data_IF_445703036783
#
_entry.id   IF_445703036783
#
_cell.length_a   1.000
_cell.length_b   1.000
_cell.length_c   1.000
_cell.angle_alpha   90.00
_cell.angle_beta   90.00
_cell.angle_gamma   90.00
#
_symmetry.space_group_name_H-M   'P 1'
#
loop_
_entity.id
_entity.type
_entity.pdbx_description
1 polymer ?
#
# COMPACT_ATOMS: atom_id res chain seq x y z
N UNK A 1 16.63 -8.69 -21.16
CA UNK A 1 16.95 -7.71 -20.44
C UNK A 1 16.70 -7.77 -19.10
N UNK A 2 15.42 -7.89 -18.38
CA UNK A 2 15.46 -7.82 -17.51
C UNK A 2 16.10 -8.94 -16.31
N UNK A 3 16.94 -9.23 -15.76
CA UNK A 3 18.04 -9.33 -14.91
C UNK A 3 19.26 -9.35 -15.34
N UNK A 4 19.58 -9.04 -16.31
CA UNK A 4 21.57 -8.75 -16.97
C UNK A 4 21.61 -7.00 -16.69
N UNK A 5 23.32 -7.05 -16.61
CA UNK A 5 23.42 -6.41 -16.36
C UNK A 5 23.72 -5.18 -17.71
N UNK A 6 24.06 -3.98 -17.26
CA UNK A 6 24.39 -2.59 -18.59
C UNK A 6 25.15 -3.36 -19.61
N UNK A 7 26.34 -4.00 -19.15
CA UNK A 7 27.60 -4.44 -19.86
C UNK A 7 27.21 -5.37 -20.55
N UNK A 8 26.39 -6.44 -19.85
CA UNK A 8 25.93 -7.79 -20.69
C UNK A 8 25.02 -6.98 -22.15
N UNK A 9 23.70 -6.70 -21.58
CA UNK A 9 23.13 -5.60 -22.64
C UNK A 9 23.71 -5.21 -23.78
N UNK A 10 24.96 -4.55 -23.26
CA UNK A 10 25.43 -3.43 -23.90
C UNK A 10 26.46 -4.45 -25.15
N UNK A 11 27.01 -5.45 -24.48
CA UNK A 11 28.16 -6.69 -25.33
C UNK A 11 27.38 -7.30 -26.23
N UNK A 12 26.09 -7.68 -25.90
CA UNK A 12 24.90 -8.25 -26.26
C UNK A 12 24.26 -7.67 -27.27
N UNK A 13 24.26 -6.80 -27.59
CA UNK A 13 23.80 -5.78 -28.44
C UNK A 13 22.03 -6.02 -27.97
N UNK A 14 21.39 -6.52 -27.44
CA UNK A 14 19.88 -6.48 -27.10
C UNK A 14 19.14 -5.23 -26.95
N UNK A 15 18.12 -4.91 -27.72
CA UNK A 15 17.23 -4.28 -28.37
C UNK A 15 16.22 -4.70 -27.66
N UNK A 16 15.52 -3.59 -27.17
CA UNK A 16 13.74 -4.21 -26.81
C UNK A 16 13.08 -3.63 -27.13
N UNK A 17 12.31 -4.73 -27.76
CA UNK A 17 11.20 -4.43 -29.09
C UNK A 17 10.38 -3.68 -28.24
N UNK A 18 9.91 -3.93 -27.66
CA UNK A 18 8.88 -3.61 -26.42
C UNK A 18 9.03 -1.70 -26.07
N UNK A 19 10.19 -1.26 -26.32
CA UNK A 19 10.43 0.26 -25.78
C UNK A 19 10.28 1.29 -27.08
N UNK A 20 10.32 0.63 -28.22
CA UNK A 20 9.78 1.70 -30.05
C UNK A 20 7.98 1.60 -29.48
N UNK A 21 6.96 0.81 -29.29
CA UNK A 21 6.07 0.07 -28.80
C UNK A 21 5.38 1.51 -28.14
N UNK A 22 6.04 1.04 -26.58
CA UNK A 22 5.87 2.02 -24.94
C UNK A 22 6.30 3.17 -24.79
N UNK A 23 5.75 4.19 -26.48
CA UNK A 23 6.21 5.75 -26.37
C UNK A 23 5.41 6.20 -25.50
N UNK A 24 6.11 7.36 -24.52
CA UNK A 24 4.97 8.17 -23.95
C UNK A 24 4.42 9.34 -24.53
N UNK A 25 3.41 9.20 -24.21
CA UNK A 25 2.47 11.17 -25.12
C UNK A 25 3.37 12.05 -24.86
N UNK A 26 4.03 12.55 -25.88
CA UNK A 26 4.51 13.91 -26.20
C UNK A 26 5.88 13.82 -26.04
N UNK A 27 6.61 12.42 -26.17
CA UNK A 27 8.09 11.73 -26.13
C UNK A 27 8.82 11.83 -24.80
N UNK A 28 9.72 11.43 -25.00
CA UNK A 28 9.99 10.39 -23.84
C UNK A 28 11.97 11.45 -22.78
N UNK A 29 12.31 11.31 -22.18
CA UNK A 29 13.55 11.77 -21.21
C UNK A 29 14.71 10.09 -20.67
N UNK A 30 15.38 9.70 -21.34
CA UNK A 30 16.03 8.98 -20.50
C UNK A 30 16.61 9.57 -19.58
N UNK A 31 15.99 7.94 -18.80
CA UNK A 31 16.15 8.03 -17.06
C UNK A 31 16.49 6.63 -16.75
N UNK A 32 17.59 6.06 -16.41
CA UNK A 32 18.53 4.90 -16.35
C UNK A 32 17.37 4.08 -15.22
N UNK A 33 17.26 2.80 -15.41
CA UNK A 33 16.07 2.58 -14.33
C UNK A 33 17.25 1.55 -13.00
N UNK A 34 17.37 2.24 -11.92
CA UNK A 34 18.22 1.63 -11.10
C UNK A 34 18.10 0.02 -10.83
N UNK A 35 17.07 -0.29 -10.87
CA UNK A 35 16.18 -1.73 -10.56
C UNK A 35 16.02 -2.22 -11.98
N UNK A 36 16.20 -2.27 -13.48
CA UNK A 36 16.79 -2.57 -14.50
C UNK A 36 14.95 -3.76 -14.58
N UNK A 37 14.07 -2.77 -14.18
CA UNK A 37 12.86 -3.23 -14.44
C UNK A 37 11.99 -2.47 -15.40
N UNK A 38 12.65 -1.54 -15.85
CA UNK A 38 11.97 -0.80 -17.28
C UNK A 38 13.02 -0.55 -18.24
N UNK A 39 12.74 0.25 -19.18
CA UNK A 39 13.09 0.20 -20.28
C UNK A 39 13.63 1.74 -20.53
N UNK A 40 13.78 2.65 -19.19
CA UNK A 40 14.39 3.83 -19.27
C UNK A 40 13.97 4.99 -19.75
N UNK A 41 12.51 4.69 -20.58
CA UNK A 41 12.09 5.99 -21.52
C UNK A 41 11.09 6.46 -20.54
N UNK A 42 11.50 7.02 -19.67
CA UNK A 42 10.74 8.01 -18.42
C UNK A 42 9.79 9.59 -19.31
N UNK A 43 8.64 9.26 -18.94
CA UNK A 43 7.61 10.98 -19.14
C UNK A 43 8.28 11.82 -19.36
N UNK A 44 8.14 12.80 -20.25
CA UNK A 44 8.22 13.89 -19.68
C UNK A 44 7.33 14.81 -18.34
N UNK A 45 7.92 15.70 -17.97
CA UNK A 45 7.67 16.35 -16.91
C UNK A 45 6.40 16.79 -16.53
N UNK A 46 5.64 17.25 -18.11
CA UNK A 46 4.16 17.34 -18.00
C UNK A 46 3.35 16.18 -17.87
N UNK A 47 3.63 14.91 -17.85
CA UNK A 47 3.01 13.52 -18.15
C UNK A 47 2.80 13.42 -16.96
N UNK A 48 4.31 13.50 -16.41
CA UNK A 48 4.49 12.65 -15.20
C UNK A 48 3.65 13.52 -14.11
N UNK A 49 3.35 14.72 -14.00
CA UNK A 49 2.02 15.34 -13.49
C UNK A 49 0.82 15.21 -13.38
N UNK A 50 0.37 14.62 -14.46
CA UNK A 50 -0.97 13.57 -14.49
C UNK A 50 -0.35 12.54 -14.07
N UNK A 51 0.21 11.51 -14.03
CA UNK A 51 0.05 10.35 -13.02
C UNK A 51 0.42 10.43 -11.68
N UNK A 52 0.64 11.91 -11.48
CA UNK A 52 1.47 12.43 -10.01
C UNK A 52 -0.29 12.65 -9.03
N UNK A 53 -0.67 13.52 -10.36
CA UNK A 53 -2.27 13.84 -9.92
C UNK A 53 -3.17 12.86 -9.70
N UNK A 54 -3.42 11.97 -10.71
CA UNK A 54 -4.06 10.46 -10.07
C UNK A 54 -3.58 9.48 -9.61
N UNK A 55 -2.53 9.57 -9.08
CA UNK A 55 -1.91 9.28 -7.47
C UNK A 55 -2.06 9.68 -6.67
N UNK A 56 -2.47 10.91 -6.63
CA UNK A 56 -2.66 11.89 -4.99
C UNK A 56 -4.69 11.48 -4.97
N UNK A 57 -4.81 11.67 -6.31
CA UNK A 57 -6.42 11.79 -6.19
C UNK A 57 -6.93 10.14 -5.92
N UNK A 58 -6.24 8.80 -6.10
CA UNK A 58 -6.62 7.84 -5.79
C UNK A 58 -6.08 7.42 -4.33
N UNK A 59 -5.13 8.22 -4.31
CA UNK A 59 -4.71 7.68 -2.66
C UNK A 59 -5.67 8.35 -1.67
N UNK A 60 -6.27 9.54 -1.58
CA UNK A 60 -7.17 10.13 -1.43
C UNK A 60 -8.11 9.62 -1.19
N UNK A 61 -9.18 8.76 -2.19
CA UNK A 61 -10.04 7.62 -1.85
C UNK A 61 -9.72 6.94 -0.73
N UNK A 62 -8.49 6.30 -0.67
CA UNK A 62 -8.47 5.22 0.00
C UNK A 62 -7.76 5.76 1.15
N UNK A 63 -7.53 7.01 1.67
CA UNK A 63 -7.02 7.60 2.60
C UNK A 63 -7.87 7.22 4.13
N UNK A 64 -6.93 7.19 5.15
CA UNK A 64 -7.65 6.67 6.55
C UNK A 64 -8.61 7.89 7.20
N UNK A 65 -8.52 9.17 6.14
CA UNK A 65 -8.96 10.36 6.72
C UNK A 65 -10.68 10.31 6.54
N UNK A 66 -10.86 9.32 5.26
CA UNK A 66 -12.37 9.22 5.20
C UNK A 66 -12.86 8.56 6.15
N UNK A 67 -12.03 7.54 7.02
CA UNK A 67 -12.65 6.53 8.08
C UNK A 67 -13.30 7.61 8.85
N UNK A 68 -12.17 8.91 9.23
CA UNK A 68 -12.60 9.89 9.87
C UNK A 68 -13.72 10.85 9.44
N UNK A 69 -14.09 10.88 8.19
CA UNK A 69 -15.13 11.74 7.66
C UNK A 69 -16.31 10.56 7.56
N UNK A 70 -16.59 9.54 8.23
CA UNK A 70 -17.75 8.81 8.22
C UNK A 70 -17.90 8.14 7.16
N UNK A 71 -16.84 8.20 5.90
CA UNK A 71 -17.55 7.65 4.48
C UNK A 71 -16.93 6.17 4.60
N UNK A 72 -17.62 5.51 4.51
CA UNK A 72 -16.97 3.72 4.33
C UNK A 72 -16.80 3.78 2.76
N UNK A 73 -15.13 3.11 3.31
CA UNK A 73 -14.66 2.10 2.08
C UNK A 73 -15.24 1.19 1.55
N UNK A 74 -15.62 1.40 0.01
CA UNK A 74 -16.49 -0.17 -0.30
C UNK A 74 -15.55 -0.79 -1.86
N UNK A 75 -16.13 -1.64 -2.20
CA UNK A 75 -15.15 -2.10 -3.21
C UNK A 75 -15.83 -1.07 -4.27
N UNK A 76 -16.85 -0.39 -4.88
CA UNK A 76 -16.50 0.53 -5.66
C UNK A 76 -15.60 1.55 -5.56
N UNK A 77 -15.72 1.72 -4.32
CA UNK A 77 -14.79 3.37 -4.43
C UNK A 77 -13.40 2.73 -4.56
N UNK A 78 -12.94 1.75 -4.27
CA UNK A 78 -11.56 0.88 -4.26
C UNK A 78 -11.37 0.61 -6.13
N UNK A 79 -12.71 0.18 -6.99
CA UNK A 79 -12.42 0.50 -8.29
C UNK A 79 -12.39 1.80 -8.90
N UNK A 80 -13.19 2.60 -8.41
CA UNK A 80 -13.22 4.10 -9.18
C UNK A 80 -11.51 4.37 -8.73
N UNK A 81 -10.88 4.28 -7.44
CA UNK A 81 -9.42 4.59 -7.69
C UNK A 81 -8.30 4.16 -8.63
N UNK A 82 -8.68 2.44 -8.78
CA UNK A 82 -8.14 1.44 -9.78
C UNK A 82 -8.74 2.20 -11.08
N UNK A 83 -9.47 2.71 -11.56
CA UNK A 83 -10.24 3.02 -13.02
C UNK A 83 -8.79 4.09 -13.04
N UNK A 84 -9.17 5.52 -12.33
CA UNK A 84 -8.29 6.59 -12.45
C UNK A 84 -6.73 6.65 -12.85
N UNK A 85 -5.88 5.42 -11.92
CA UNK A 85 -5.16 5.04 -12.47
C UNK A 85 -4.70 4.69 -14.01
N UNK A 86 -5.71 3.49 -14.43
CA UNK A 86 -5.69 3.10 -15.21
C UNK A 86 -5.58 3.96 -16.31
N UNK A 87 -6.80 5.36 -16.59
CA UNK A 87 -7.33 6.31 -17.31
C UNK A 87 -5.67 7.10 -17.48
N UNK A 88 -5.03 7.31 -16.19
CA UNK A 88 -3.89 8.21 -16.17
C UNK A 88 -2.72 7.42 -17.22
N UNK A 89 -2.66 6.36 -16.82
CA UNK A 89 -2.16 5.11 -17.44
C UNK A 89 -1.94 5.32 -19.07
N UNK A 90 -3.27 5.22 -19.20
CA UNK A 90 -3.53 5.29 -21.08
C UNK A 90 -3.61 6.57 -21.80
N UNK A 91 -3.58 7.82 -20.93
CA UNK A 91 -2.85 9.10 -21.33
C UNK A 91 -1.69 9.04 -21.53
N UNK A 92 -1.07 8.27 -20.88
CA UNK A 92 0.35 8.80 -20.58
C UNK A 92 1.03 7.66 -21.77
N UNK A 93 0.65 6.74 -21.61
CA UNK A 93 1.02 5.46 -22.48
C UNK A 93 -0.29 4.64 -23.15
N UNK A 94 -0.40 5.69 -24.08
CA UNK A 94 -1.98 5.21 -25.31
C UNK A 94 -1.28 3.63 -25.84
N UNK A 95 -0.03 2.97 -26.45
CA UNK A 95 0.08 2.01 -26.78
C UNK A 95 0.26 1.07 -25.72
N UNK A 96 0.09 1.08 -24.73
CA UNK A 96 0.23 0.07 -23.34
C UNK A 96 1.85 0.70 -22.96
N UNK A 97 1.70 0.11 -21.52
CA UNK A 97 3.21 -0.37 -20.78
C UNK A 97 3.91 -1.84 -21.39
N UNK A 98 5.25 -2.25 -21.44
CA UNK A 98 5.47 -3.26 -21.62
C UNK A 98 5.00 -4.28 -20.81
N UNK A 99 4.69 -5.45 -21.09
CA UNK A 99 4.33 -6.00 -20.11
C UNK A 99 5.08 -6.83 -19.15
N UNK A 100 6.55 -6.94 -19.25
CA UNK A 100 7.19 -6.25 -17.98
C UNK A 100 7.53 -5.76 -16.84
N UNK A 101 7.26 -4.30 -17.27
CA UNK A 101 6.37 -3.27 -16.66
C UNK A 101 5.64 -3.50 -15.48
N UNK A 102 5.93 -3.03 -13.83
CA UNK A 102 5.58 -3.84 -12.96
C UNK A 102 4.28 -2.54 -12.46
N UNK A 103 4.04 -1.80 -13.31
CA UNK A 103 2.44 -1.02 -13.33
C UNK A 103 1.76 -1.66 -13.83
N UNK A 104 2.20 -2.46 -15.48
CA UNK A 104 1.22 -2.74 -16.00
C UNK A 104 0.80 -4.17 -15.46
N UNK A 105 2.10 -4.89 -14.64
CA UNK A 105 1.72 -6.26 -14.07
C UNK A 105 0.54 -5.75 -12.82
N UNK A 106 1.02 -5.58 -12.04
CA UNK A 106 0.10 -4.88 -10.49
C UNK A 106 -1.33 -4.39 -11.20
N UNK A 107 -1.66 -3.11 -12.11
CA UNK A 107 -2.85 -2.75 -12.63
C UNK A 107 -3.25 -4.02 -13.51
N UNK A 108 -3.14 -5.38 -14.18
CA UNK A 108 -3.61 -6.71 -14.47
C UNK A 108 -3.37 -7.70 -13.53
N UNK A 109 -3.19 -7.53 -12.73
CA UNK A 109 -3.23 -8.41 -11.81
C UNK A 109 -2.30 -9.86 -11.72
N UNK A 110 -1.44 -9.95 -12.27
CA UNK A 110 -0.52 -10.23 -13.03
C UNK A 110 1.08 -10.36 -12.16
N UNK A 111 1.31 -9.73 -11.20
CA UNK A 111 2.13 -9.59 -10.37
C UNK A 111 2.82 -10.70 -9.76
N UNK A 112 3.98 -11.01 -9.51
CA UNK A 112 4.58 -11.81 -8.76
C UNK A 112 5.22 -11.28 -7.45
N UNK A 113 4.10 -11.73 -6.28
CA UNK A 113 4.41 -11.08 -5.18
C UNK A 113 5.52 -12.20 -4.02
N UNK A 114 5.67 -13.62 -4.57
CA UNK A 114 6.59 -13.98 -3.98
C UNK A 114 7.92 -13.54 -3.49
N UNK A 115 8.18 -14.01 -2.34
CA UNK A 115 9.45 -13.43 -1.40
C UNK A 115 9.80 -11.61 -1.15
N UNK A 116 8.66 -11.05 -1.61
CA UNK A 116 8.27 -9.78 -1.20
C UNK A 116 7.61 -9.69 0.02
N UNK A 117 7.71 -8.53 0.83
CA UNK A 117 6.96 -7.80 1.67
C UNK A 117 5.54 -7.55 1.70
N UNK A 118 5.63 -7.62 0.06
CA UNK A 118 4.11 -7.40 -0.47
C UNK A 118 3.17 -8.20 0.07
N UNK A 119 3.62 -9.49 -0.01
CA UNK A 119 2.97 -11.11 -0.17
C UNK A 119 2.29 -11.26 1.14
N UNK A 120 2.92 -10.38 2.52
CA UNK A 120 2.41 -10.26 3.86
C UNK A 120 1.13 -9.64 3.86
N UNK A 121 1.34 -9.34 3.14
CA UNK A 121 -0.24 -8.25 3.18
C UNK A 121 -1.50 -8.55 2.54
N UNK A 122 -1.30 -8.96 1.57
CA UNK A 122 -2.15 -9.93 0.78
C UNK A 122 -2.77 -10.85 1.34
N UNK A 123 -4.10 -11.08 1.65
CA UNK A 123 -4.43 -12.01 2.50
C UNK A 123 -5.83 -12.59 1.28
N UNK A 124 -5.95 -14.48 1.81
CA UNK A 124 -7.12 -15.06 1.18
C UNK A 124 -8.33 -15.09 1.47
N UNK A 125 -9.37 -14.02 1.18
CA UNK A 125 -10.54 -13.94 1.86
C UNK A 125 -10.89 -15.11 2.30
N UNK A 126 -10.68 -16.45 2.02
CA UNK A 126 -10.70 -17.39 3.11
C UNK A 126 -9.94 -17.62 4.25
N UNK A 127 -8.52 -17.66 4.00
CA UNK A 127 -7.89 -17.95 5.12
C UNK A 127 -7.41 -16.53 6.02
N UNK A 128 -8.63 -15.53 5.81
CA UNK A 128 -8.17 -14.10 6.92
C UNK A 128 -9.49 -14.62 7.90
N UNK A 129 -8.95 -14.03 9.08
CA UNK A 129 -9.36 -13.86 10.46
C UNK A 129 -9.91 -12.57 11.52
N UNK A 130 -11.29 -12.36 11.23
CA UNK A 130 -11.00 -11.13 11.86
C UNK A 130 -10.97 -11.06 13.24
N UNK A 131 -10.29 -10.11 14.47
CA UNK A 131 -10.47 -9.99 15.76
C UNK A 131 -11.27 -8.66 16.38
N UNK A 132 -11.60 -8.72 17.45
CA UNK A 132 -12.63 -7.98 18.41
C UNK A 132 -12.43 -8.20 19.59
N UNK A 133 -11.49 -7.15 19.87
CA UNK A 133 -11.52 -7.57 21.65
C UNK A 133 -10.41 -8.79 22.06
N UNK A 134 -9.77 -9.44 21.45
CA UNK A 134 -9.10 -10.71 22.06
C UNK A 134 -9.89 -11.69 21.82
N UNK A 135 -11.16 -11.91 21.00
CA UNK A 135 -12.21 -12.85 20.52
C UNK A 135 -12.07 -12.84 19.01
N UNK A 136 -11.60 -14.03 18.49
CA UNK A 136 -11.88 -14.65 16.67
C UNK A 136 -13.69 -14.31 16.24
N UNK A 137 -13.27 -13.41 15.75
CA UNK A 137 -15.33 -13.35 14.47
C UNK A 137 -15.22 -14.38 14.12
N UNK A 138 -16.14 -15.18 14.25
CA UNK A 138 -16.47 -16.60 13.18
C UNK A 138 -17.11 -15.86 12.26
N UNK A 139 -17.32 -16.30 10.66
CA UNK A 139 -17.90 -16.13 9.68
C UNK A 139 -19.46 -17.04 10.14
N UNK A 140 -20.51 -15.74 9.58
CA UNK A 140 -21.85 -16.72 9.43
C UNK A 140 -22.59 -16.26 10.90
N UNK A 141 -21.25 -15.52 11.78
CA UNK A 141 -22.12 -14.77 13.55
C UNK A 141 -22.07 -12.99 13.14
N UNK A 142 -23.25 -12.56 13.71
CA UNK A 142 -23.39 -10.97 13.24
C UNK A 142 -22.56 -10.47 14.00
N UNK A 143 -22.35 -9.01 13.87
CA UNK A 143 -21.40 -8.15 14.90
C UNK A 143 -22.22 -7.67 16.02
N UNK A 144 -23.25 -8.52 16.17
CA UNK A 144 -24.57 -8.14 17.90
C UNK A 144 -23.77 -9.15 18.40
N UNK A 145 -23.41 -10.40 18.23
CA UNK A 145 -22.79 -11.38 18.85
C UNK A 145 -21.94 -10.85 19.25
N UNK A 146 -20.83 -9.91 19.18
CA UNK A 146 -19.55 -9.52 19.66
C UNK A 146 -19.70 -7.93 20.17
N UNK A 147 -20.59 -7.18 20.05
CA UNK A 147 -20.35 -5.55 20.11
C UNK A 147 -21.83 -5.30 20.75
N UNK A 148 -23.03 -6.26 20.91
CA UNK A 148 -23.66 -6.36 21.21
C UNK A 148 -25.32 -5.24 20.66
N UNK A 149 -26.16 -4.97 20.66
CA UNK A 149 -27.55 -4.58 20.43
C UNK A 149 -26.66 -2.67 20.15
N UNK A 150 -25.98 -1.88 20.55
CA UNK A 150 -25.70 -0.78 20.46
C UNK A 150 -25.39 -0.45 18.98
N UNK A 151 -26.27 0.66 18.65
CA UNK A 151 -26.44 0.89 17.15
C UNK A 151 -25.04 2.02 16.80
N UNK A 152 -24.31 3.03 18.02
CA UNK A 152 -24.03 4.30 18.15
C UNK A 152 -22.35 3.36 18.50
N UNK A 153 -21.52 2.67 18.16
CA UNK A 153 -20.17 1.92 18.59
C UNK A 153 -19.50 2.08 17.33
N UNK A 154 -18.16 2.86 17.56
CA UNK A 154 -17.34 2.43 17.35
C UNK A 154 -16.16 1.29 17.11
N UNK A 155 -15.75 0.61 16.64
CA UNK A 155 -15.17 -0.84 16.77
C UNK A 155 -13.85 -0.54 15.81
N UNK A 156 -13.09 -0.84 16.62
CA UNK A 156 -11.30 -1.59 15.47
C UNK A 156 -11.36 -2.83 16.24
N UNK A 157 -11.17 -3.47 14.07
CA UNK A 157 -11.37 -4.66 14.21
C UNK A 157 -9.85 -5.30 13.89
N UNK A 158 -8.91 -6.29 14.42
CA UNK A 158 -7.71 -6.73 13.47
C UNK A 158 -7.79 -7.65 12.41
N UNK A 159 -7.44 -7.24 11.21
CA UNK A 159 -7.20 -8.64 10.40
C UNK A 159 -5.76 -9.68 10.32
N UNK A 160 -5.80 -10.95 10.72
CA UNK A 160 -4.93 -11.21 9.92
C UNK A 160 -4.80 -12.96 10.15
N UNK A 161 -4.19 -13.60 8.93
CA UNK A 161 -4.16 -14.76 9.02
C UNK A 161 -4.67 -16.06 10.07
N UNK A 162 -4.88 -17.21 9.07
CA UNK A 162 -5.35 -18.32 9.80
C UNK A 162 -4.05 -18.96 10.12
N UNK A 163 -4.06 -19.68 11.84
CA UNK A 163 -3.15 -19.97 12.61
C UNK A 163 -2.22 -19.04 12.99
N UNK A 164 -2.26 -17.90 13.23
CA UNK A 164 -1.21 -16.78 13.82
C UNK A 164 -1.84 -16.63 15.44
N UNK A 165 -2.66 -16.94 15.50
CA UNK A 165 -3.20 -16.93 16.37
C UNK A 165 -3.92 -15.76 17.15
N UNK A 166 -3.81 -14.89 18.26
CA UNK A 166 -4.34 -13.49 18.61
C UNK A 166 -3.30 -12.70 18.13
N UNK A 167 -3.91 -11.58 17.61
CA UNK A 167 -2.94 -10.44 17.33
C UNK A 167 -3.03 -9.57 18.48
N UNK A 168 -1.41 -9.21 18.78
CA UNK A 168 -0.54 -8.79 19.66
C UNK A 168 -1.42 -7.34 20.06
N UNK A 169 -1.98 -7.22 21.38
CA UNK A 169 -2.20 -6.04 22.00
C UNK A 169 -1.31 -4.98 21.25
N UNK A 170 -2.38 -3.59 20.78
CA UNK A 170 -1.71 -2.46 20.54
C UNK A 170 -1.17 -1.88 21.97
N UNK A 171 -0.47 -1.18 21.90
CA UNK A 171 0.86 -0.33 22.75
C UNK A 171 -0.57 0.33 23.26
N UNK A 172 -0.90 0.69 24.46
CA UNK A 172 -1.34 1.19 25.12
C UNK A 172 -1.58 2.83 24.89
N UNK A 173 -0.08 3.61 24.60
CA UNK A 173 0.24 4.74 24.81
C UNK A 173 1.70 4.61 23.71
N UNK A 174 1.44 5.73 22.72
CA UNK A 174 2.47 5.90 21.61
C UNK A 174 3.85 5.82 22.94
N UNK A 175 4.86 5.55 22.09
CA UNK A 175 6.27 6.06 22.35
C UNK A 175 7.01 7.56 22.60
N UNK A 176 6.27 8.45 22.32
CA UNK A 176 6.63 9.84 23.05
C UNK A 176 5.43 9.95 24.11
N UNK A 177 4.56 9.28 24.02
CA UNK A 177 3.91 9.62 25.72
C UNK A 177 4.65 8.55 26.59
N UNK A 178 5.01 7.75 26.37
CA UNK A 178 5.81 6.97 27.06
C UNK A 178 6.77 7.42 27.70
N UNK A 179 8.16 8.05 26.93
CA UNK A 179 9.04 8.65 27.11
C UNK A 179 8.25 9.79 28.44
N UNK A 180 7.15 10.65 27.64
CA UNK A 180 7.20 11.79 28.66
C UNK A 180 6.73 11.35 30.19
N UNK A 181 5.66 9.99 30.34
CA UNK A 181 5.71 9.56 31.59
C UNK A 181 6.78 8.71 32.44
N UNK A 182 7.64 8.10 31.75
CA UNK A 182 9.09 7.93 32.04
C UNK A 182 9.96 9.42 32.53
N UNK A 183 9.64 10.11 32.27
CA UNK A 183 10.39 11.68 32.61
C UNK A 183 9.67 11.79 33.84
N UNK A 184 8.28 12.17 34.21
CA UNK A 184 7.10 12.44 34.95
C UNK A 184 7.89 11.86 35.99
N UNK A 185 7.85 10.41 35.87
CA UNK A 185 8.17 9.23 37.37
C UNK A 185 9.71 9.62 37.67
N UNK A 186 10.42 9.83 36.60
CA UNK A 186 11.73 10.38 36.88
C UNK A 186 11.93 11.22 37.88
N UNK A 187 11.51 12.37 37.93
CA UNK A 187 11.43 13.77 38.18
C UNK A 187 10.70 13.49 39.90
N UNK A 188 9.65 13.08 39.87
CA UNK A 188 8.82 12.80 40.99
C UNK A 188 10.04 11.42 42.03
N UNK A 189 10.63 10.74 41.42
CA UNK A 189 11.83 9.96 42.46
C UNK A 189 12.73 10.89 43.05
N UNK A 190 13.05 11.66 42.03
CA UNK A 190 14.12 12.77 42.59
C UNK A 190 13.92 13.78 43.31
N UNK A 191 12.59 14.02 43.58
CA UNK A 191 12.04 14.91 44.68
C UNK A 191 11.51 14.42 46.04
N UNK A 192 11.08 12.83 45.55
CA UNK A 192 10.67 12.28 46.97
C UNK A 192 12.26 12.07 47.95
N UNK A 193 13.38 11.74 47.25
CA UNK A 193 14.58 11.49 47.88
C UNK A 193 15.18 12.40 48.18
N UNK A 194 14.76 14.04 47.91
CA UNK A 194 15.13 14.78 48.42
C UNK A 194 14.64 15.71 49.81
N UNK A 195 12.94 15.04 49.81
CA UNK A 195 12.18 15.10 50.66
C UNK A 195 12.61 13.98 51.93
N UNK A 196 13.33 13.46 51.48
CA UNK A 196 13.73 12.12 53.08
C UNK A 196 14.77 12.87 53.86
#
# INVERSE_FOLDING_TARGET
MVGLTEDQVTDLKLQDSQADIAVPSGGFQMRADPLGRRNGRAPKDNMVQVLTKARDEAAAIVAKDQARAGVPLTERLVAEALSILRGATMIVYPMGLPPYDPVRMELENREDLSGTQASLQVMDPGLAQLWFSGKEMLRGKTLADYIGKNEKTKVVVKLQKKGQGAPGREPLMTEEEQKKLMAAEFRRQEELKTKT
#
